data_IF_558133769867
#
_entry.id   IF_558133769867
#
_cell.length_a   1.000
_cell.length_b   1.000
_cell.length_c   1.000
_cell.angle_alpha   90.00
_cell.angle_beta   90.00
_cell.angle_gamma   90.00
#
_symmetry.space_group_name_H-M   'P 1'
#
loop_
_entity.id
_entity.type
_entity.pdbx_description
1 polymer ?
#
# COMPACT_ATOMS: atom_id res chain seq x y z
N UNK A 1 -15.07 -19.96 -1.56
CA UNK A 1 -14.86 -19.54 -3.00
C UNK A 1 -16.43 -18.52 -3.18
N UNK A 2 -16.84 -17.34 -2.81
CA UNK A 2 -17.69 -16.52 -3.44
C UNK A 2 -17.47 -15.66 -4.46
N UNK A 3 -18.65 -15.43 -5.13
CA UNK A 3 -18.65 -14.63 -6.09
C UNK A 3 -19.45 -13.31 -6.03
N UNK A 4 -18.98 -11.75 -6.54
CA UNK A 4 -19.63 -11.13 -6.09
C UNK A 4 -19.18 -10.02 -7.36
N UNK A 5 -20.74 -9.04 -7.44
CA UNK A 5 -20.69 -8.53 -8.78
C UNK A 5 -19.60 -6.87 -8.55
N UNK A 6 -19.23 -6.42 -9.27
CA UNK A 6 -18.84 -4.96 -9.24
C UNK A 6 -19.56 -4.62 -8.11
N UNK A 7 -20.59 -4.26 -8.49
CA UNK A 7 -21.99 -3.53 -7.63
C UNK A 7 -21.83 -4.15 -6.40
N UNK A 8 -22.11 -5.35 -6.08
CA UNK A 8 -21.71 -5.46 -4.70
C UNK A 8 -20.47 -5.25 -3.95
N UNK A 9 -19.76 -5.23 -4.43
CA UNK A 9 -18.29 -5.31 -4.21
C UNK A 9 -18.02 -3.76 -3.58
N UNK A 10 -18.58 -3.21 -4.17
CA UNK A 10 -18.44 -1.52 -4.28
C UNK A 10 -19.38 -1.35 -2.85
N UNK A 11 -20.38 -1.75 -3.17
CA UNK A 11 -21.47 -1.14 -1.86
C UNK A 11 -21.36 -1.82 -0.28
N UNK A 12 -20.65 -3.03 -0.75
CA UNK A 12 -19.92 -3.60 0.59
C UNK A 12 -18.60 -4.08 0.96
N UNK A 13 -17.84 -3.41 0.12
CA UNK A 13 -16.64 -3.44 -0.27
C UNK A 13 -15.71 -3.49 1.32
N UNK A 14 -15.98 -2.82 2.71
CA UNK A 14 -15.55 -2.61 3.88
C UNK A 14 -15.79 -4.45 4.35
N UNK A 15 -16.79 -5.21 4.89
CA UNK A 15 -17.48 -6.59 4.44
C UNK A 15 -16.46 -7.45 4.38
N UNK A 16 -16.53 -7.32 3.05
CA UNK A 16 -15.86 -7.89 1.52
C UNK A 16 -13.92 -7.99 1.98
N UNK A 17 -13.98 -7.49 2.65
CA UNK A 17 -11.98 -7.53 2.64
C UNK A 17 -12.25 -7.66 4.33
N UNK A 18 -12.86 -7.49 5.24
CA UNK A 18 -12.86 -8.45 6.59
C UNK A 18 -12.62 -9.65 5.97
N UNK A 19 -13.89 -10.09 5.08
CA UNK A 19 -13.57 -11.68 5.27
C UNK A 19 -12.39 -12.16 4.22
N UNK A 20 -11.99 -11.45 3.22
CA UNK A 20 -10.79 -11.81 2.66
C UNK A 20 -10.35 -11.82 3.18
N UNK A 21 -9.65 -10.71 4.84
CA UNK A 21 -8.74 -10.93 5.53
C UNK A 21 -8.76 -12.22 5.92
N UNK A 22 -10.20 -12.58 6.66
CA UNK A 22 -9.86 -13.89 7.35
C UNK A 22 -10.33 -15.39 6.66
N UNK A 23 -9.41 -14.78 5.54
CA UNK A 23 -9.05 -16.57 4.66
C UNK A 23 -10.03 -16.71 3.75
N UNK A 24 -11.34 -15.70 3.58
CA UNK A 24 -11.70 -16.62 2.67
C UNK A 24 -11.91 -16.26 1.00
N UNK A 25 -12.22 -16.78 0.34
CA UNK A 25 -11.75 -16.82 -0.98
C UNK A 25 -13.16 -15.76 -1.86
N UNK A 26 -12.57 -14.90 -2.13
CA UNK A 26 -13.62 -13.65 -3.03
C UNK A 26 -13.30 -13.60 -4.00
N UNK A 27 -14.31 -13.71 -5.20
CA UNK A 27 -14.05 -13.40 -6.75
C UNK A 27 -15.35 -12.16 -6.94
N UNK A 28 -14.86 -11.32 -7.66
CA UNK A 28 -14.85 -10.17 -7.84
C UNK A 28 -15.10 -10.00 -9.36
N UNK A 29 -16.50 -10.22 -9.88
CA UNK A 29 -16.94 -10.51 -11.41
C UNK A 29 -17.50 -9.17 -12.12
N UNK A 30 -17.24 -8.53 -13.32
CA UNK A 30 -17.80 -7.35 -13.87
C UNK A 30 -18.21 -8.35 -15.78
N UNK A 31 -19.11 -7.54 -15.87
CA UNK A 31 -19.95 -8.52 -17.45
C UNK A 31 -18.96 -7.89 -18.70
N UNK A 32 -18.38 -8.70 -19.18
CA UNK A 32 -17.65 -8.73 -20.38
C UNK A 32 -16.01 -8.71 -19.86
N UNK A 33 -15.89 -8.66 -18.68
CA UNK A 33 -14.19 -8.94 -17.91
C UNK A 33 -14.10 -10.26 -17.44
N UNK A 34 -12.65 -10.54 -16.75
CA UNK A 34 -12.26 -11.81 -16.26
C UNK A 34 -12.18 -11.17 -14.72
N UNK A 35 -12.69 -12.20 -14.42
CA UNK A 35 -13.11 -12.63 -12.61
C UNK A 35 -11.76 -12.01 -11.91
N UNK A 36 -11.88 -10.95 -11.12
CA UNK A 36 -10.31 -10.78 -10.45
C UNK A 36 -10.84 -11.56 -8.87
N UNK A 37 -9.89 -11.62 -8.25
CA UNK A 37 -9.50 -12.26 -7.02
C UNK A 37 -9.21 -11.25 -5.78
N UNK A 38 -9.72 -10.97 -4.81
CA UNK A 38 -9.82 -10.34 -3.72
C UNK A 38 -8.69 -11.28 -3.09
N UNK A 39 -7.63 -10.90 -2.51
CA UNK A 39 -6.89 -11.39 -1.71
C UNK A 39 -6.28 -11.18 -0.84
N UNK A 40 -5.68 -11.34 0.20
CA UNK A 40 -4.70 -10.73 1.20
C UNK A 40 -3.37 -10.57 0.80
N UNK A 41 -2.63 -9.48 0.74
CA UNK A 41 -1.61 -9.22 0.43
C UNK A 41 -0.59 -9.73 1.69
N UNK A 42 0.47 -10.57 1.82
CA UNK A 42 0.71 -10.87 2.63
C UNK A 42 2.17 -9.37 3.21
N UNK A 43 2.11 -9.09 4.52
CA UNK A 43 2.80 -7.69 4.46
C UNK A 43 4.53 -8.44 4.34
N UNK A 44 5.08 -8.32 3.29
CA UNK A 44 6.65 -8.95 3.63
C UNK A 44 7.15 -7.62 4.41
N UNK A 45 7.42 -8.86 5.39
CA UNK A 45 8.56 -7.71 6.55
C UNK A 45 10.01 -7.41 5.90
N UNK A 46 10.18 -6.06 5.83
CA UNK A 46 11.39 -5.35 5.61
C UNK A 46 12.61 -6.05 6.32
N UNK A 47 13.25 -6.73 5.11
CA UNK A 47 14.58 -7.29 6.07
C UNK A 47 15.38 -6.62 6.72
N UNK A 48 16.60 -7.33 7.40
CA UNK A 48 17.70 -6.42 8.16
C UNK A 48 18.42 -6.32 6.88
N UNK A 49 18.60 -7.37 6.03
CA UNK A 49 19.81 -6.81 4.96
C UNK A 49 19.27 -5.45 3.83
N UNK A 50 17.44 -5.49 3.90
CA UNK A 50 17.60 -4.28 2.81
C UNK A 50 17.42 -2.76 3.70
N UNK A 51 17.45 -2.71 5.69
CA UNK A 51 17.93 -2.39 5.89
C UNK A 51 19.10 -1.47 5.84
N UNK A 52 20.24 -2.90 5.89
CA UNK A 52 21.49 -2.32 5.73
C UNK A 52 21.84 -2.31 4.76
N UNK A 53 21.23 -2.97 3.24
CA UNK A 53 21.62 -1.76 2.05
C UNK A 53 20.69 -0.85 1.76
N UNK A 54 20.32 -0.12 2.26
CA UNK A 54 19.57 1.42 2.36
C UNK A 54 20.45 2.02 3.02
N UNK A 55 21.12 1.50 4.46
CA UNK A 55 21.89 2.34 4.86
C UNK A 55 23.02 2.43 4.57
N UNK A 56 23.68 1.89 3.58
CA UNK A 56 25.23 1.45 2.77
C UNK A 56 25.03 2.12 1.48
N UNK A 57 23.92 2.48 1.42
CA UNK A 57 23.36 3.28 -0.14
C UNK A 57 22.93 5.14 -0.08
N UNK A 58 22.70 5.31 1.33
CA UNK A 58 22.42 6.53 2.20
C UNK A 58 23.63 7.36 1.53
N UNK A 59 23.02 8.79 0.79
CA UNK A 59 22.88 9.67 0.39
C UNK A 59 23.59 10.59 1.67
N UNK A 60 24.78 11.22 1.72
CA UNK A 60 25.14 11.85 3.00
C UNK A 60 25.01 13.55 2.37
N UNK A 61 24.32 14.48 2.87
CA UNK A 61 24.70 15.42 2.04
C UNK A 61 25.70 16.10 2.62
N UNK A 62 26.62 16.85 2.11
CA UNK A 62 27.74 17.73 1.48
C UNK A 62 27.69 18.61 3.45
N UNK A 63 26.73 18.74 3.76
CA UNK A 63 26.60 19.43 4.43
C UNK A 63 25.54 19.29 5.74
N UNK A 64 26.21 19.04 6.83
CA UNK A 64 24.71 18.99 7.82
C UNK A 64 23.51 19.87 7.66
N UNK A 65 22.32 19.98 7.79
CA UNK A 65 21.38 20.43 8.28
C UNK A 65 20.38 20.34 8.70
N UNK A 66 19.66 20.77 9.26
CA UNK A 66 18.56 20.75 10.25
C UNK A 66 17.11 20.78 9.09
N UNK A 67 16.74 19.48 8.87
CA UNK A 67 15.91 18.70 7.81
C UNK A 67 14.77 19.53 8.17
N UNK A 68 14.34 19.69 9.61
CA UNK A 68 12.69 20.08 9.95
C UNK A 68 12.85 22.21 9.44
N UNK A 69 14.21 22.90 9.85
CA UNK A 69 14.42 23.82 9.27
C UNK A 69 13.90 24.27 7.72
N UNK A 70 14.41 22.94 7.02
CA UNK A 70 14.47 23.38 5.46
C UNK A 70 12.94 22.88 4.91
N UNK A 71 12.62 22.17 5.50
CA UNK A 71 10.96 21.71 5.36
C UNK A 71 10.22 23.11 5.48
N UNK A 72 10.31 23.89 6.51
CA UNK A 72 9.35 24.72 7.15
C UNK A 72 9.70 25.74 6.17
N UNK A 73 10.94 26.29 5.73
CA UNK A 73 11.27 27.24 4.95
C UNK A 73 10.87 26.80 3.42
N UNK A 74 10.82 25.13 2.49
CA UNK A 74 9.88 24.77 1.28
C UNK A 74 8.72 24.94 1.43
N UNK A 75 7.95 24.66 3.05
CA UNK A 75 6.42 25.32 3.03
C UNK A 75 6.05 26.44 3.03
N UNK A 76 6.78 27.41 3.68
CA UNK A 76 6.24 28.83 3.88
C UNK A 76 6.91 29.62 3.03
N UNK A 77 7.72 29.23 1.60
CA UNK A 77 8.18 29.97 0.69
C UNK A 77 7.14 29.40 -0.53
N UNK A 78 6.85 28.18 -0.52
CA UNK A 78 5.32 27.93 -1.36
C UNK A 78 5.92 28.12 -2.43
N UNK A 79 6.87 27.20 -3.12
CA UNK A 79 6.37 26.25 -4.58
C UNK A 79 5.56 26.24 -4.90
#
# INVERSE_FOLDING_TARGET
MAYYTLEDATAHFPELLARACAGEEIIITRLGEDPIQLKPVESRSVTKEEIERLRANRVKPLKPFDSTSLIRRMRDEGL
#
